data_IF_417474181771
#
_entry.id   IF_417474181771
#
_cell.length_a   1.000
_cell.length_b   1.000
_cell.length_c   1.000
_cell.angle_alpha   90.00
_cell.angle_beta   90.00
_cell.angle_gamma   90.00
#
_symmetry.space_group_name_H-M   'P 1'
#
loop_
_entity.id
_entity.type
_entity.pdbx_description
1 polymer ?
#
# COMPACT_ATOMS: atom_id res chain seq x y z
N UNK A 1 -3.40 -35.63 16.12
CA UNK A 1 -3.46 -35.80 14.67
C UNK A 1 -4.58 -35.02 13.87
N UNK A 2 -6.16 -35.31 15.05
CA UNK A 2 -6.57 -34.34 14.28
C UNK A 2 -7.28 -32.91 14.41
N UNK A 3 -6.86 -32.34 15.09
CA UNK A 3 -6.12 -31.20 15.54
C UNK A 3 -5.31 -30.33 14.79
N UNK A 4 -4.63 -30.48 14.56
CA UNK A 4 -3.48 -30.66 13.20
C UNK A 4 -3.88 -30.05 12.17
N UNK A 5 -4.56 -30.93 11.57
CA UNK A 5 -5.81 -31.46 10.61
C UNK A 5 -6.70 -30.08 10.44
N UNK A 6 -7.01 -30.09 11.56
CA UNK A 6 -8.12 -28.82 11.92
C UNK A 6 -7.53 -27.27 11.82
N UNK A 7 -6.76 -27.33 12.51
CA UNK A 7 -6.17 -26.13 12.66
C UNK A 7 -5.18 -25.67 11.05
N UNK A 8 -4.67 -26.76 10.25
CA UNK A 8 -4.14 -26.49 9.13
C UNK A 8 -5.25 -26.11 7.79
N UNK A 9 -6.58 -26.51 8.26
CA UNK A 9 -7.76 -25.99 7.55
C UNK A 9 -8.26 -24.66 7.67
N UNK A 10 -8.34 -24.60 8.95
CA UNK A 10 -8.72 -23.02 9.58
C UNK A 10 -7.81 -22.02 8.78
N UNK A 11 -6.43 -22.01 9.26
CA UNK A 11 -5.42 -21.11 8.65
C UNK A 11 -5.75 -21.30 6.84
N UNK A 12 -5.31 -22.36 6.27
CA UNK A 12 -6.14 -22.14 4.96
C UNK A 12 -6.95 -21.51 4.64
N UNK A 13 -8.63 -21.59 5.06
CA UNK A 13 -9.36 -21.40 5.03
C UNK A 13 -9.40 -19.61 5.25
N UNK A 14 -8.94 -18.98 6.45
CA UNK A 14 -8.44 -18.04 6.57
C UNK A 14 -7.57 -16.92 5.45
N UNK A 15 -6.48 -17.35 5.30
CA UNK A 15 -5.33 -17.33 4.53
C UNK A 15 -6.41 -17.07 3.45
N UNK A 16 -6.98 -18.08 2.58
CA UNK A 16 -7.56 -18.02 1.23
C UNK A 16 -8.87 -16.80 1.23
N UNK A 17 -9.53 -16.30 2.61
CA UNK A 17 -10.05 -15.22 2.43
C UNK A 17 -9.63 -13.67 2.71
N UNK A 18 -8.46 -13.86 2.46
CA UNK A 18 -7.94 -12.64 3.43
C UNK A 18 -8.21 -11.70 1.56
N UNK A 19 -7.59 -12.34 0.46
CA UNK A 19 -7.80 -11.93 -0.72
C UNK A 19 -9.47 -11.02 -1.08
N UNK A 20 -10.41 -12.11 -1.09
CA UNK A 20 -11.85 -11.82 -1.75
C UNK A 20 -12.42 -10.48 -0.16
N UNK A 21 -11.46 -10.79 1.04
CA UNK A 21 -12.37 -9.65 2.19
C UNK A 21 -11.80 -8.20 1.71
N UNK A 22 -10.59 -8.04 1.40
CA UNK A 22 -9.44 -6.95 1.26
C UNK A 22 -9.83 -6.55 -0.05
N UNK A 23 -10.35 -7.07 -0.98
CA UNK A 23 -10.52 -6.99 -2.41
C UNK A 23 -12.61 -5.88 -1.98
N UNK A 24 -13.31 -6.18 -1.19
CA UNK A 24 -14.11 -6.00 -0.97
C UNK A 24 -14.28 -4.37 -0.12
N UNK A 25 -13.29 -4.63 1.12
CA UNK A 25 -12.97 -3.33 1.18
C UNK A 25 -12.36 -2.28 0.57
N UNK A 26 -11.69 -2.78 -0.60
CA UNK A 26 -10.85 -1.65 -1.29
C UNK A 26 -12.07 -1.31 -2.56
N UNK A 27 -12.78 -2.13 -3.27
CA UNK A 27 -13.60 -2.10 -3.90
C UNK A 27 -14.83 -0.69 -3.49
N UNK A 28 -15.77 -1.46 -2.38
CA UNK A 28 -16.12 -0.30 -1.67
C UNK A 28 -16.37 1.12 -1.37
N UNK A 29 -14.66 1.30 -0.75
CA UNK A 29 -13.82 2.59 -0.64
C UNK A 29 -13.85 3.13 -1.64
N UNK A 30 -13.39 2.57 -2.87
CA UNK A 30 -13.13 3.32 -3.71
C UNK A 30 -14.70 3.21 -4.89
N UNK A 31 -15.20 3.05 -4.52
CA UNK A 31 -16.92 3.09 -5.68
C UNK A 31 -17.60 4.12 -4.56
N UNK A 32 -17.30 4.37 -3.52
CA UNK A 32 -17.95 5.26 -2.70
C UNK A 32 -16.98 6.60 -2.07
N UNK A 33 -16.36 7.37 -3.70
CA UNK A 33 -15.62 8.12 -2.97
C UNK A 33 -15.89 9.40 -2.17
N UNK A 34 -17.02 9.93 -1.84
CA UNK A 34 -17.70 10.63 -1.19
C UNK A 34 -17.68 10.43 0.31
N UNK A 35 -17.98 9.35 0.56
CA UNK A 35 -18.44 8.77 1.80
C UNK A 35 -17.04 9.12 2.86
N UNK A 36 -17.31 9.60 4.05
CA UNK A 36 -16.40 9.54 5.37
C UNK A 36 -15.50 8.32 5.42
N UNK A 37 -16.09 7.49 5.72
CA UNK A 37 -15.83 6.51 5.66
C UNK A 37 -14.53 5.71 4.49
N UNK A 38 -14.82 6.21 3.44
CA UNK A 38 -14.05 5.57 2.43
C UNK A 38 -12.69 5.31 2.27
N UNK A 39 -12.36 6.52 2.07
CA UNK A 39 -10.59 6.55 2.54
C UNK A 39 -10.17 5.66 3.61
N UNK A 40 -10.52 5.77 4.24
CA UNK A 40 -10.05 4.81 5.80
C UNK A 40 -10.37 3.29 5.19
N UNK A 41 -11.61 3.00 5.21
CA UNK A 41 -11.55 1.55 4.27
C UNK A 41 -10.90 0.93 3.36
N UNK A 42 -10.77 1.47 2.35
CA UNK A 42 -9.75 1.63 1.36
C UNK A 42 -8.40 1.30 2.04
N UNK A 43 -7.75 2.31 3.04
CA UNK A 43 -6.49 1.88 3.53
C UNK A 43 -6.47 1.00 4.25
N UNK A 44 -7.04 0.59 5.11
CA UNK A 44 -7.18 -0.78 5.73
C UNK A 44 -6.98 -2.23 5.19
N UNK A 45 -7.88 -1.93 4.10
CA UNK A 45 -7.52 -3.49 3.04
C UNK A 45 -6.40 -3.18 2.43
N UNK A 46 -5.92 -1.83 1.69
CA UNK A 46 -4.36 -1.79 1.26
C UNK A 46 -3.50 -2.62 2.15
N UNK A 47 -3.88 -2.37 3.63
CA UNK A 47 -2.45 -2.57 4.38
C UNK A 47 -2.58 -4.03 4.77
N UNK A 48 -3.79 -4.81 4.80
CA UNK A 48 -4.08 -6.02 4.89
C UNK A 48 -3.18 -6.68 3.89
N UNK A 49 -3.06 -6.56 2.57
CA UNK A 49 -2.70 -6.79 1.40
C UNK A 49 -1.31 -6.74 1.92
N UNK A 50 -0.09 -5.95 2.19
CA UNK A 50 0.59 -5.32 2.15
C UNK A 50 1.49 -6.23 3.71
N UNK A 51 0.63 -6.43 5.07
CA UNK A 51 1.28 -7.37 5.76
C UNK A 51 1.91 -8.51 5.22
N UNK A 52 0.68 -9.18 4.18
CA UNK A 52 0.96 -10.59 3.71
C UNK A 52 1.45 -10.63 1.98
N UNK A 53 2.04 -9.52 2.21
CA UNK A 53 3.40 -9.30 1.13
C UNK A 53 2.82 -9.26 -0.60
N UNK A 54 1.60 -8.72 -0.70
CA UNK A 54 1.26 -8.11 -1.91
C UNK A 54 1.62 -7.27 -1.77
N UNK A 55 2.87 -6.36 -2.02
CA UNK A 55 3.50 -5.24 -2.38
C UNK A 55 2.71 -5.22 -4.02
N UNK A 56 2.80 -5.51 -4.89
CA UNK A 56 2.62 -5.05 -6.40
C UNK A 56 1.19 -4.87 -6.92
N UNK A 57 0.58 -5.31 -5.93
CA UNK A 57 -1.42 -5.21 -5.96
C UNK A 57 -1.38 -4.17 -5.52
N UNK A 58 -0.80 -3.94 -3.82
CA UNK A 58 -0.76 -2.80 -3.00
C UNK A 58 -0.28 -1.40 -3.63
N UNK A 59 0.44 -1.23 -4.29
CA UNK A 59 1.27 0.34 -4.92
C UNK A 59 -0.03 0.10 -6.18
N UNK A 60 -0.62 -0.44 -6.98
CA UNK A 60 -1.48 -0.14 -7.62
C UNK A 60 -2.93 0.88 -6.96
N UNK A 61 -3.45 -0.12 -5.74
CA UNK A 61 -4.46 0.53 -4.89
C UNK A 61 -3.95 1.89 -3.93
N UNK A 62 -2.78 1.76 -3.83
CA UNK A 62 -2.33 2.93 -2.84
C UNK A 62 -2.30 4.42 -4.52
N UNK A 63 -1.94 4.31 -5.48
CA UNK A 63 -1.81 5.09 -6.37
C UNK A 63 -2.83 5.38 -6.87
N UNK A 64 -4.14 4.87 -6.84
CA UNK A 64 -5.82 5.14 -7.14
C UNK A 64 -5.99 5.52 -6.15
N UNK A 65 -5.71 5.34 -4.48
CA UNK A 65 -6.43 6.03 -3.63
C UNK A 65 -5.68 7.35 -3.40
N UNK A 66 -4.82 7.62 -4.03
CA UNK A 66 -4.10 8.87 -3.80
C UNK A 66 -4.33 10.01 -4.62
N UNK A 67 -5.18 9.45 -6.16
CA UNK A 67 -5.32 9.96 -7.33
C UNK A 67 -7.00 10.67 -6.86
N UNK A 68 -7.86 9.30 -6.14
CA UNK A 68 -9.41 9.66 -5.81
C UNK A 68 -9.69 10.43 -4.45
N UNK A 69 -8.29 10.61 -4.07
CA UNK A 69 -8.53 11.34 -2.26
C UNK A 69 -7.60 12.92 -2.38
N UNK A 70 -7.11 13.45 -3.27
CA UNK A 70 -6.06 14.16 -3.50
C UNK A 70 -5.58 14.83 -2.21
N UNK A 71 -7.14 15.66 -1.77
CA UNK A 71 -6.80 16.78 -1.07
C UNK A 71 -7.15 16.05 1.14
N UNK A 72 -7.00 14.42 1.00
CA UNK A 72 -6.93 13.84 1.81
C UNK A 72 -5.83 14.36 2.72
N UNK A 73 -6.28 14.16 4.37
CA UNK A 73 -4.51 14.98 5.13
C UNK A 73 -3.69 13.28 4.79
N UNK A 74 -3.87 12.27 4.46
CA UNK A 74 -3.42 11.14 4.54
C UNK A 74 -3.11 10.53 3.10
N UNK A 75 -3.20 11.44 2.10
CA UNK A 75 -2.38 11.36 0.60
C UNK A 75 -1.00 11.14 1.07
N UNK A 76 -0.36 12.17 1.23
CA UNK A 76 0.98 12.07 1.56
C UNK A 76 1.82 10.67 1.75
N UNK A 77 0.66 10.14 2.70
CA UNK A 77 1.30 8.90 3.29
C UNK A 77 0.98 8.10 2.01
N UNK A 78 -0.38 7.86 1.14
CA UNK A 78 -0.45 7.17 0.28
C UNK A 78 0.72 6.96 -0.72
N UNK A 79 0.68 8.58 -1.25
CA UNK A 79 1.53 8.61 -2.30
C UNK A 79 3.00 8.22 -1.85
N UNK A 80 3.94 7.77 -0.29
CA UNK A 80 4.98 7.50 -0.18
C UNK A 80 4.78 5.85 -0.10
N UNK A 81 3.88 5.32 0.20
CA UNK A 81 3.38 4.08 0.55
C UNK A 81 3.18 3.30 -1.06
N UNK A 82 2.81 4.21 -2.15
CA UNK A 82 3.34 3.37 -3.71
C UNK A 82 4.74 3.20 -3.74
N UNK A 83 5.43 4.64 -3.86
CA UNK A 83 7.45 4.19 -3.66
C UNK A 83 7.47 2.96 -2.83
N UNK A 84 7.16 2.64 -1.37
CA UNK A 84 7.54 2.07 -0.35
C UNK A 84 7.07 0.35 -1.27
N UNK A 85 5.56 0.53 -1.73
CA UNK A 85 5.55 -0.98 -2.62
C UNK A 85 6.26 -1.31 -3.63
N UNK A 86 6.50 -0.70 -4.23
CA UNK A 86 7.25 -0.86 -5.60
C UNK A 86 8.78 -1.23 -5.62
N UNK A 87 9.09 -0.55 -4.26
CA UNK A 87 10.32 -0.97 -3.82
C UNK A 87 10.58 -2.35 -3.06
N UNK A 88 9.71 -2.55 -2.79
CA UNK A 88 9.21 -4.15 -2.26
C UNK A 88 9.20 -5.07 -2.98
N UNK A 89 8.33 -4.37 -3.89
CA UNK A 89 8.01 -5.32 -5.24
C UNK A 89 9.17 -5.43 -6.58
N UNK A 90 10.14 -5.54 -6.20
CA UNK A 90 11.71 -5.20 -6.74
C UNK A 90 11.58 -4.85 -8.31
N UNK A 91 10.51 -3.23 -8.23
CA UNK A 91 10.51 -2.00 -9.20
C UNK A 91 11.06 -0.71 -8.64
N UNK A 92 12.71 -1.05 -9.12
CA UNK A 92 13.32 0.22 -8.19
C UNK A 92 13.21 1.45 -8.97
N UNK A 93 13.43 1.08 -10.40
CA UNK A 93 12.85 2.50 -10.87
C UNK A 93 11.91 2.97 -11.01
N UNK A 94 10.70 2.53 -10.81
CA UNK A 94 9.32 3.01 -10.37
C UNK A 94 9.27 3.47 -9.00
N UNK A 95 9.85 2.81 -8.52
CA UNK A 95 9.58 3.23 -6.93
C UNK A 95 10.68 4.71 -6.20
N UNK A 96 11.65 4.82 -7.35
CA UNK A 96 12.50 6.52 -7.54
C UNK A 96 11.40 7.27 -8.42
N UNK A 97 10.79 6.92 -9.18
CA UNK A 97 10.10 7.96 -9.62
C UNK A 97 8.66 8.27 -8.82
N UNK A 98 8.09 7.45 -7.78
CA UNK A 98 7.24 7.79 -7.00
C UNK A 98 7.91 8.46 -5.53
N UNK A 99 8.95 8.15 -4.98
CA UNK A 99 9.59 9.03 -4.11
C UNK A 99 9.95 10.39 -4.33
N UNK A 100 10.23 10.36 -5.63
CA UNK A 100 10.75 11.84 -6.39
C UNK A 100 9.24 12.35 -6.19
N UNK A 101 8.28 12.02 -6.49
CA UNK A 101 6.90 12.75 -6.66
C UNK A 101 6.30 13.30 -5.54
N UNK A 102 6.69 12.50 -4.65
CA UNK A 102 6.50 12.35 -2.73
C UNK A 102 7.26 13.63 -2.29
N UNK A 103 8.59 13.63 -2.35
CA UNK A 103 9.45 14.93 -2.08
C UNK A 103 9.29 16.37 -2.55
N UNK A 104 8.80 16.36 -3.93
CA UNK A 104 8.41 17.68 -4.81
C UNK A 104 7.18 18.03 -3.91
N UNK A 105 6.03 17.15 -3.82
CA UNK A 105 4.51 17.42 -3.18
C UNK A 105 4.90 18.01 -1.81
N UNK A 106 5.60 16.96 -1.39
CA UNK A 106 5.75 16.50 0.37
C UNK A 106 6.90 17.23 1.59
N UNK A 107 7.42 17.89 0.45
CA UNK A 107 8.75 18.02 1.05
C UNK A 107 9.06 18.40 2.57
N UNK A 108 8.30 19.01 3.14
CA UNK A 108 8.20 18.85 5.01
C UNK A 108 7.42 17.85 5.63
N UNK A 109 6.68 16.71 4.82
CA UNK A 109 5.98 15.97 5.42
C UNK A 109 7.54 15.14 6.69
N UNK A 110 6.47 14.45 7.54
CA UNK A 110 7.36 13.67 8.49
C UNK A 110 8.26 12.39 7.88
N UNK A 111 8.00 12.33 6.81
CA UNK A 111 8.82 11.12 6.06
C UNK A 111 9.28 11.49 4.87
N UNK A 112 9.63 12.88 5.15
CA UNK A 112 10.64 13.09 3.75
C UNK A 112 11.86 13.22 4.23
N UNK A 113 12.41 12.74 5.11
CA UNK A 113 13.82 12.83 5.03
C UNK A 113 14.25 11.11 4.76
N UNK A 114 13.36 10.14 5.39
CA UNK A 114 13.23 8.80 4.98
C UNK A 114 13.39 8.39 3.41
N UNK A 115 12.21 8.95 2.48
CA UNK A 115 12.13 9.11 1.17
C UNK A 115 13.35 9.68 0.66
N UNK A 116 13.83 10.57 1.12
CA UNK A 116 15.31 11.30 0.65
C UNK A 116 16.65 10.18 0.89
N UNK A 117 16.64 9.29 1.85
CA UNK A 117 17.26 8.00 1.90
C UNK A 117 17.42 7.07 1.19
N UNK A 118 15.88 6.91 0.88
CA UNK A 118 15.47 5.43 0.06
C UNK A 118 16.01 5.87 -1.47
N UNK A 119 15.76 7.30 -1.82
CA UNK A 119 15.56 7.25 -3.07
C UNK A 119 17.40 7.38 -3.14
N UNK A 120 18.33 8.36 -2.35
CA UNK A 120 19.74 8.19 -2.77
C UNK A 120 20.13 6.67 -2.84
N UNK A 121 19.87 5.48 -1.90
CA UNK A 121 20.05 4.37 -1.88
C UNK A 121 19.88 3.77 -3.15
N UNK A 122 18.85 4.08 -3.59
CA UNK A 122 17.98 3.43 -5.00
C UNK A 122 18.91 4.17 -5.76
N UNK A 123 19.21 4.86 -6.14
CA UNK A 123 20.11 5.98 -7.56
C UNK A 123 21.47 5.17 -7.18
N UNK A 124 21.59 5.09 -6.11
CA UNK A 124 23.10 4.17 -6.12
C UNK A 124 23.25 2.54 -6.82
N UNK A 125 22.10 2.54 -7.04
CA UNK A 125 22.42 1.07 -7.51
C UNK A 125 22.20 -0.32 -6.88
N UNK A 126 21.94 0.14 -5.52
CA UNK A 126 21.84 -1.36 -4.31
C UNK A 126 20.77 -1.81 -4.06
N UNK A 127 19.57 -1.12 -5.28
CA UNK A 127 18.38 -1.78 -4.95
C UNK A 127 17.78 -3.07 -5.06
#
# INVERSE_FOLDING_TARGET
MKWLLIALVVIFVVLGSIIPITGYMISKGLDNPTKSWAPGLTQKGVRIRMIFGNYDGAAQIWQQAAMTWPDHPDCPIMVYRVAFCLEKAKQPEQAMVWYGKYLAAYPKHRWADQAWRRLQTLQGGEG
#
